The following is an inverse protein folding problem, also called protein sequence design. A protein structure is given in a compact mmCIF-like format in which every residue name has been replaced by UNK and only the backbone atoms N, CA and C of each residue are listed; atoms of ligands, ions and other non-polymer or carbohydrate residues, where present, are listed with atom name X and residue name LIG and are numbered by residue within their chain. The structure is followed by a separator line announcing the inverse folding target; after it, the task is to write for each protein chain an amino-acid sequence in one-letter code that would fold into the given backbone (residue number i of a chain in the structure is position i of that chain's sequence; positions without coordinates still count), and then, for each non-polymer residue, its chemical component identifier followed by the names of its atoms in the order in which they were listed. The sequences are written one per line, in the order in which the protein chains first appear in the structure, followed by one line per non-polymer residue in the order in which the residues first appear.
data_IF_527489359056
#
_entry.id   IF_527489359056
#
_cell.length_a   1.000
_cell.length_b   1.000
_cell.length_c   1.000
_cell.angle_alpha   90.00
_cell.angle_beta   90.00
_cell.angle_gamma   90.00
#
_symmetry.space_group_name_H-M   'P 1'
#
loop_
_entity.id
_entity.type
_entity.pdbx_description
1 polymer ?
#
# COMPACT_ATOMS: atom_id res chain seq x y z
N UNK A 1 24.69 2.34 43.41
CA UNK A 1 26.56 2.78 43.43
C UNK A 1 27.18 1.66 41.94
N UNK A 2 27.21 2.20 41.31
CA UNK A 2 28.42 2.45 40.13
C UNK A 2 28.15 3.44 39.19
N UNK A 3 29.36 4.63 38.90
CA UNK A 3 29.71 5.41 38.23
C UNK A 3 30.84 4.93 37.33
N UNK A 4 30.38 5.16 35.83
CA UNK A 4 31.26 5.19 35.04
C UNK A 4 31.13 6.06 33.97
N UNK A 5 31.33 7.46 33.77
CA UNK A 5 32.24 8.25 33.11
C UNK A 5 32.60 7.87 31.63
N UNK A 6 32.46 8.11 30.58
CA UNK A 6 32.73 8.94 29.62
C UNK A 6 34.51 8.99 29.51
N UNK A 7 35.08 8.70 28.23
CA UNK A 7 35.25 9.74 27.08
C UNK A 7 35.54 9.19 25.66
N UNK A 8 35.81 10.31 24.48
CA UNK A 8 36.59 10.42 23.83
C UNK A 8 36.64 9.44 22.04
N UNK A 9 36.25 9.99 21.23
CA UNK A 9 36.79 10.49 20.09
C UNK A 9 36.52 10.81 18.99
N UNK A 10 36.83 12.17 18.65
CA UNK A 10 36.56 12.88 17.33
C UNK A 10 37.98 13.57 16.98
N UNK A 11 38.13 12.79 16.12
CA UNK A 11 38.89 13.25 14.84
C UNK A 11 39.29 12.70 13.86
N UNK A 12 38.91 13.20 12.57
CA UNK A 12 39.44 12.80 11.00
C UNK A 12 38.82 14.29 10.46
N UNK A 13 39.71 15.31 10.24
CA UNK A 13 40.36 15.83 9.52
C UNK A 13 40.95 15.30 8.30
N UNK A 14 40.48 15.71 6.74
CA UNK A 14 41.32 16.60 5.64
C UNK A 14 42.15 15.30 5.00
N UNK A 15 41.36 14.69 4.01
CA UNK A 15 41.98 14.50 2.60
C UNK A 15 41.27 15.39 1.53
N UNK A 16 42.60 16.10 1.00
CA UNK A 16 41.84 17.30 -0.35
C UNK A 16 42.26 16.61 -1.51
N UNK A 17 41.18 16.85 -2.27
CA UNK A 17 41.26 16.53 -3.86
C UNK A 17 40.81 17.38 -4.43
N UNK A 18 41.10 18.47 -5.35
CA UNK A 18 40.55 19.38 -6.10
C UNK A 18 39.81 18.90 -7.22
N UNK A 19 38.83 19.33 -8.12
CA UNK A 19 38.70 20.13 -8.38
C UNK A 19 36.81 19.77 -9.42
N UNK A 20 36.07 20.77 -9.47
CA UNK A 20 35.42 21.20 -10.75
C UNK A 20 33.97 20.16 -11.47
N UNK A 21 32.84 20.33 -11.64
CA UNK A 21 32.12 21.66 -11.44
C UNK A 21 30.71 21.42 -11.40
N UNK A 22 30.17 22.21 -10.26
CA UNK A 22 28.94 21.82 -10.30
C UNK A 22 28.43 23.49 -10.90
N UNK A 23 27.52 23.48 -11.81
CA UNK A 23 26.76 24.50 -12.09
C UNK A 23 25.34 24.90 -11.72
N UNK A 24 24.94 25.60 -11.40
CA UNK A 24 23.98 26.17 -11.00
C UNK A 24 22.73 25.38 -10.96
N UNK A 25 22.04 25.15 -9.81
CA UNK A 25 20.86 25.21 -9.44
C UNK A 25 20.40 26.48 -8.77
N UNK A 26 19.64 27.41 -9.86
CA UNK A 26 19.54 28.88 -9.21
C UNK A 26 19.11 28.69 -7.89
N UNK A 27 19.69 28.89 -7.08
CA UNK A 27 19.53 29.51 -5.24
C UNK A 27 19.20 31.05 -5.49
N UNK A 28 17.94 31.47 -5.48
CA UNK A 28 17.62 33.01 -5.40
C UNK A 28 18.21 33.23 -3.99
N UNK A 29 18.95 34.11 -3.96
CA UNK A 29 19.92 35.04 -3.28
C UNK A 29 19.70 35.36 -1.61
N UNK A 30 19.49 34.44 -0.81
CA UNK A 30 18.87 35.15 0.23
C UNK A 30 19.16 36.73 0.69
N UNK A 31 18.17 37.61 0.42
CA UNK A 31 17.92 38.33 1.02
C UNK A 31 18.32 38.73 2.09
N UNK A 32 19.61 40.39 1.68
CA UNK A 32 20.07 40.53 3.43
C UNK A 32 19.36 40.50 4.87
N UNK A 33 19.64 40.02 5.69
CA UNK A 33 19.22 39.60 6.78
C UNK A 33 19.09 41.16 7.57
N UNK A 34 19.95 41.65 7.45
CA UNK A 34 20.08 42.99 7.54
C UNK A 34 19.03 44.32 7.62
N UNK A 35 18.20 44.29 6.95
CA UNK A 35 17.30 44.64 6.60
C UNK A 35 15.56 44.63 7.16
N UNK A 36 16.00 43.54 7.52
CA UNK A 36 14.52 42.96 8.05
C UNK A 36 14.69 43.36 9.96
N UNK A 37 13.02 44.03 10.06
CA UNK A 37 12.18 43.46 11.92
C UNK A 37 12.44 41.88 11.62
N UNK A 38 12.65 41.47 13.37
CA UNK A 38 12.44 39.82 13.77
C UNK A 38 11.04 39.22 12.91
N UNK A 39 10.93 38.13 12.82
CA UNK A 39 9.53 37.33 12.10
C UNK A 39 9.00 37.15 13.51
N UNK A 40 7.33 36.85 13.50
CA UNK A 40 6.81 36.07 14.49
C UNK A 40 7.52 34.75 15.12
N UNK A 41 8.02 34.69 14.20
CA UNK A 41 8.79 33.12 14.57
C UNK A 41 10.25 33.22 15.70
N UNK A 42 10.86 33.87 14.96
CA UNK A 42 12.12 34.51 15.79
C UNK A 42 11.68 35.23 17.24
N UNK A 43 10.59 35.82 17.12
CA UNK A 43 9.94 36.57 18.55
C UNK A 43 9.67 35.30 19.47
N UNK A 44 8.55 34.62 19.22
CA UNK A 44 7.86 33.75 19.62
C UNK A 44 9.47 32.58 20.18
N UNK A 45 10.42 32.58 19.32
CA UNK A 45 11.91 31.98 20.10
C UNK A 45 12.54 32.22 21.25
N UNK A 46 12.15 33.60 21.21
CA UNK A 46 12.93 34.31 22.40
C UNK A 46 12.23 34.80 23.57
N UNK A 47 10.74 34.66 23.30
CA UNK A 47 10.19 34.22 24.45
C UNK A 47 9.82 32.77 25.29
N UNK A 48 10.38 32.09 24.17
CA UNK A 48 10.70 30.21 24.66
C UNK A 48 8.80 30.25 24.72
N UNK A 49 8.26 30.28 23.74
CA UNK A 49 6.80 30.53 23.24
C UNK A 49 6.79 28.97 21.74
N UNK A 50 6.93 28.48 22.46
CA UNK A 50 7.57 27.56 21.39
C UNK A 50 6.41 26.86 20.37
N UNK A 51 6.19 26.80 19.09
CA UNK A 51 5.21 26.81 18.07
C UNK A 51 4.30 25.70 18.56
N UNK A 52 4.66 24.18 19.07
CA UNK A 52 4.09 23.16 19.43
C UNK A 52 3.65 23.14 20.67
N UNK A 53 3.47 24.61 21.75
CA UNK A 53 3.13 24.95 22.79
C UNK A 53 2.19 25.40 23.52
N UNK A 54 0.90 24.54 23.56
CA UNK A 54 -0.11 25.68 23.85
C UNK A 54 -0.24 26.09 24.94
N UNK A 55 -0.02 27.83 25.43
CA UNK A 55 0.31 28.32 26.35
C UNK A 55 -1.07 29.69 27.05
N UNK A 56 -1.24 29.11 28.14
CA UNK A 56 -2.71 30.41 28.53
C UNK A 56 -1.96 31.98 28.45
N UNK A 57 -3.35 32.58 28.08
CA UNK A 57 -2.95 34.01 28.18
C UNK A 57 -1.99 34.47 29.03
N UNK A 58 -2.10 34.27 30.61
CA UNK A 58 -1.28 34.61 31.33
C UNK A 58 -0.02 34.60 31.62
N UNK A 59 0.46 32.93 30.57
CA UNK A 59 1.73 32.32 31.07
C UNK A 59 2.60 33.32 29.52
N UNK A 60 1.73 33.60 28.70
CA UNK A 60 2.24 33.99 27.43
C UNK A 60 2.87 35.56 28.27
N UNK A 61 1.83 36.38 28.51
CA UNK A 61 2.07 37.92 29.07
C UNK A 61 3.39 37.87 30.09
N UNK A 62 3.37 36.35 30.97
CA UNK A 62 4.57 36.61 31.66
C UNK A 62 5.65 36.44 31.19
N UNK A 63 5.84 35.35 30.30
CA UNK A 63 7.14 35.48 29.17
C UNK A 63 7.55 36.19 28.43
N UNK A 64 6.74 37.35 27.89
CA UNK A 64 6.62 38.33 27.43
C UNK A 64 7.07 38.98 28.11
N UNK A 65 6.77 39.87 29.42
CA UNK A 65 7.18 40.74 30.08
C UNK A 65 8.79 40.62 31.18
N UNK A 66 8.66 39.23 31.59
CA UNK A 66 10.27 39.09 32.05
C UNK A 66 11.29 38.85 31.35
N UNK A 67 11.27 38.05 30.45
CA UNK A 67 12.38 37.24 29.61
C UNK A 67 12.73 38.33 28.86
N UNK A 68 14.35 39.09 29.47
CA UNK A 68 15.15 40.02 28.61
C UNK A 68 16.76 39.76 28.64
N UNK A 69 16.97 39.84 27.98
CA UNK A 69 18.25 39.74 27.54
C UNK A 69 19.07 39.39 25.87
N UNK A 70 20.30 39.66 25.65
CA UNK A 70 21.01 39.14 24.15
C UNK A 70 20.43 37.43 23.86
N UNK A 71 19.71 37.08 22.93
CA UNK A 71 19.72 36.03 22.61
C UNK A 71 20.21 35.52 21.23
N UNK A 72 20.37 34.23 20.77
CA UNK A 72 20.93 34.15 19.17
C UNK A 72 19.51 33.38 19.09
N UNK A 73 18.71 33.52 17.72
CA UNK A 73 17.42 33.15 17.31
C UNK A 73 17.76 32.89 15.96
N UNK A 74 16.85 32.06 15.26
CA UNK A 74 16.46 31.06 13.84
C UNK A 74 17.83 30.43 13.74
N UNK A 75 17.69 29.72 12.64
CA UNK A 75 18.80 28.94 11.74
C UNK A 75 20.32 29.85 11.82
N UNK A 76 20.55 30.93 11.10
CA UNK A 76 21.42 32.27 10.62
C UNK A 76 21.75 32.24 12.04
N UNK A 77 21.45 32.06 13.88
CA UNK A 77 21.85 32.46 14.64
C UNK A 77 21.99 34.17 15.18
N UNK A 78 21.02 34.69 15.14
CA UNK A 78 21.02 36.13 14.57
C UNK A 78 21.25 36.79 16.16
N UNK A 79 21.62 37.86 16.37
CA UNK A 79 21.37 38.62 17.95
C UNK A 79 20.16 39.11 17.67
N UNK A 80 19.38 38.87 18.87
CA UNK A 80 18.24 39.20 19.50
C UNK A 80 18.26 39.99 20.64
N UNK A 81 18.11 41.34 20.85
CA UNK A 81 17.96 41.66 22.00
C UNK A 81 16.45 42.48 22.18
N UNK A 82 15.44 42.15 23.15
CA UNK A 82 14.30 42.97 23.57
C UNK A 82 14.38 44.03 24.64
N UNK A 83 14.68 45.24 24.50
CA UNK A 83 14.58 46.18 25.15
C UNK A 83 13.24 47.11 26.42
N UNK A 84 12.00 46.48 24.96
CA UNK A 84 10.98 47.08 26.25
C UNK A 84 9.78 46.36 25.10
N UNK A 85 9.00 46.29 25.76
CA UNK A 85 7.22 45.47 25.93
C UNK A 85 6.49 46.14 26.35
N UNK A 86 5.29 46.25 25.32
CA UNK A 86 4.14 46.96 26.13
C UNK A 86 2.92 45.94 25.75
N UNK A 87 2.11 45.67 26.08
CA UNK A 87 1.01 44.44 25.96
C UNK A 87 -0.06 45.63 25.62
N UNK A 88 -0.67 45.89 24.41
CA UNK A 88 -1.52 46.28 23.82
C UNK A 88 -2.86 45.74 23.92
N UNK A 89 -2.74 44.35 23.88
CA UNK A 89 -4.24 43.60 23.95
C UNK A 89 -3.94 42.26 24.65
N UNK A 90 -5.10 42.25 25.70
CA UNK A 90 -5.30 40.76 26.07
C UNK A 90 -5.92 40.51 26.41
N UNK A 91 -6.66 39.30 25.41
CA UNK A 91 -8.01 38.69 24.82
C UNK A 91 -7.94 37.13 25.13
N UNK A 92 -8.06 36.81 26.41
CA UNK A 92 -7.69 35.55 26.50
C UNK A 92 -9.28 34.56 25.98
N UNK A 93 -10.03 35.05 25.87
CA UNK A 93 -11.14 34.72 25.56
C UNK A 93 -11.04 34.41 23.70
N UNK A 94 -10.79 35.13 22.99
CA UNK A 94 -10.36 34.87 21.58
C UNK A 94 -8.77 34.02 21.32
N UNK A 95 -8.55 33.95 22.48
CA UNK A 95 -6.84 33.43 22.23
C UNK A 95 -6.04 34.09 21.44
N UNK A 96 -6.18 35.63 22.26
CA UNK A 96 -5.13 36.15 21.77
C UNK A 96 -4.50 37.20 22.23
N UNK A 97 -3.37 37.79 22.80
CA UNK A 97 -2.47 38.81 23.18
C UNK A 97 -1.67 39.30 21.93
N UNK A 98 -1.90 40.49 21.91
CA UNK A 98 -0.80 41.47 21.55
C UNK A 98 0.12 42.09 22.11
N UNK A 99 1.67 42.47 21.36
CA UNK A 99 2.23 42.98 22.10
C UNK A 99 3.16 43.58 21.45
N UNK A 100 3.29 44.99 21.06
CA UNK A 100 4.38 46.01 21.12
C UNK A 100 5.72 45.94 21.51
N UNK A 101 6.41 45.62 20.60
CA UNK A 101 8.25 45.07 20.99
C UNK A 101 8.96 45.46 20.45
N UNK A 102 9.95 46.50 21.13
CA UNK A 102 11.38 47.17 20.53
C UNK A 102 12.50 46.26 20.97
N UNK A 103 13.31 47.02 20.50
CA UNK A 103 14.91 46.60 20.70
C UNK A 103 15.51 46.13 19.88
N UNK A 104 16.80 45.28 19.44
CA UNK A 104 17.76 45.22 18.57
C UNK A 104 17.85 44.11 17.86
N UNK A 105 17.53 44.28 16.56
CA UNK A 105 17.80 42.58 16.01
C UNK A 105 19.01 42.70 14.91
N UNK A 106 20.28 41.90 14.65
CA UNK A 106 20.93 42.04 13.59
C UNK A 106 21.76 43.34 13.75
N UNK A 107 22.15 43.93 15.21
CA UNK A 107 22.06 45.15 15.74
C UNK A 107 21.39 46.17 14.90
N UNK A 108 20.66 46.08 14.46
CA UNK A 108 19.39 47.64 13.87
C UNK A 108 17.73 47.72 15.20
N UNK A 109 17.78 48.91 15.48
CA UNK A 109 16.70 49.00 16.43
C UNK A 109 15.33 48.60 15.35
N UNK A 110 14.51 47.67 16.23
CA UNK A 110 13.12 47.51 15.84
C UNK A 110 11.69 47.89 16.39
N UNK A 111 10.62 48.35 16.17
CA UNK A 111 9.24 48.28 17.27
C UNK A 111 8.24 48.35 16.24
N UNK A 112 7.74 46.85 16.73
CA UNK A 112 6.59 46.37 16.08
C UNK A 112 5.43 45.28 16.60
N UNK A 113 4.42 45.76 16.25
CA UNK A 113 3.47 44.80 17.22
C UNK A 113 3.59 43.32 16.66
N UNK A 114 3.06 42.43 17.12
CA UNK A 114 3.02 40.86 17.24
C UNK A 114 2.04 40.43 18.24
N UNK A 115 1.41 39.69 17.45
CA UNK A 115 0.37 38.52 17.57
C UNK A 115 0.54 37.10 18.30
N UNK A 116 0.61 37.12 19.65
CA UNK A 116 0.33 35.04 20.17
C UNK A 116 -1.13 34.95 20.60
N UNK A 117 -0.95 33.67 20.29
CA UNK A 117 -2.26 33.25 19.99
C UNK A 117 -2.27 32.29 21.46
N UNK A 118 -3.15 32.30 21.85
CA UNK A 118 -3.02 31.23 23.71
C UNK A 118 -4.09 30.65 23.64
N UNK A 119 -4.33 29.50 24.19
CA UNK A 119 -4.81 28.74 24.82
C UNK A 119 -6.20 29.47 25.32
N UNK A 120 -7.98 29.85 24.24
CA UNK A 120 -8.39 30.59 24.77
C UNK A 120 -9.26 29.76 26.45
N UNK A 121 -8.75 31.22 27.18
CA UNK A 121 -9.92 30.85 28.60
C UNK A 121 -11.21 30.55 28.04
N UNK A 122 -11.94 29.48 27.72
CA UNK A 122 -12.89 29.31 28.03
C UNK A 122 -14.13 29.90 28.44
N UNK A 123 -15.34 30.47 27.94
CA UNK A 123 -15.84 31.73 28.51
C UNK A 123 -15.78 31.23 29.88
N UNK A 124 -15.44 32.12 31.08
CA UNK A 124 -16.71 31.95 32.17
C UNK A 124 -17.89 31.96 32.48
N UNK A 125 -18.58 31.52 31.71
CA UNK A 125 -19.91 31.14 31.66
C UNK A 125 -20.41 29.86 32.31
N UNK A 126 -21.12 29.95 32.62
CA UNK A 126 -21.30 28.65 33.70
C UNK A 126 -22.83 28.56 33.58
N UNK A 127 -23.43 28.97 32.30
CA UNK A 127 -24.57 28.58 31.50
C UNK A 127 -24.72 27.25 31.13
N UNK A 128 -26.06 26.61 31.36
CA UNK A 128 -26.04 25.39 30.90
C UNK A 128 -25.74 25.15 29.72
N UNK A 129 -25.77 26.26 28.53
CA UNK A 129 -25.24 25.72 27.25
C UNK A 129 -23.53 25.56 27.13
N UNK A 130 -22.82 25.91 27.74
CA UNK A 130 -21.91 26.00 28.14
C UNK A 130 -21.08 24.46 28.73
N UNK A 131 -21.86 24.58 29.84
CA UNK A 131 -22.08 23.08 30.52
C UNK A 131 -22.63 21.68 29.24
N UNK A 132 -23.79 22.17 28.89
CA UNK A 132 -23.64 21.26 27.50
C UNK A 132 -22.71 21.04 26.83
N UNK A 133 -22.58 22.04 25.85
CA UNK A 133 -21.13 21.84 24.87
C UNK A 133 -19.71 20.71 25.32
N UNK A 134 -19.23 21.26 27.24
CA UNK A 134 -18.40 20.35 27.47
C UNK A 134 -18.23 19.37 27.51
N UNK A 135 -19.51 18.49 27.74
CA UNK A 135 -20.05 16.90 27.86
C UNK A 135 -20.39 16.61 26.93
N UNK A 136 -20.24 17.11 25.29
CA UNK A 136 -21.01 16.73 23.90
C UNK A 136 -19.84 15.89 23.91
N UNK A 137 -20.60 14.42 24.02
CA UNK A 137 -20.04 13.26 22.89
C UNK A 137 -20.27 12.21 21.35
N UNK A 138 -19.76 12.25 20.67
CA UNK A 138 -20.12 11.39 19.69
C UNK A 138 -19.74 9.69 19.92
N UNK A 139 -20.70 9.03 19.30
CA UNK A 139 -20.27 7.46 19.26
C UNK A 139 -21.01 7.15 17.87
N UNK A 140 -20.26 6.11 17.47
CA UNK A 140 -21.07 5.51 16.25
C UNK A 140 -21.62 5.02 17.19
N UNK A 141 -23.28 4.99 15.92
CA UNK A 141 -24.36 4.11 16.12
C UNK A 141 -23.95 2.46 15.98
N UNK A 142 -24.07 1.38 17.03
CA UNK A 142 -24.35 0.09 16.94
C UNK A 142 -23.45 -0.93 16.02
N UNK A 143 -24.98 -0.32 14.46
CA UNK A 143 -24.19 -1.01 13.92
C UNK A 143 -23.12 -0.72 12.86
N UNK A 144 -22.57 0.74 12.84
CA UNK A 144 -21.05 0.82 12.04
C UNK A 144 -19.78 1.07 12.71
N UNK A 145 -19.86 0.91 14.38
CA UNK A 145 -18.85 1.24 15.76
C UNK A 145 -17.82 -0.37 15.16
N UNK A 146 -17.83 -1.34 14.82
CA UNK A 146 -16.68 -2.58 14.75
C UNK A 146 -16.11 -2.19 13.17
N UNK A 147 -16.59 -1.68 12.24
CA UNK A 147 -16.12 -1.78 10.63
C UNK A 147 -16.43 -0.52 9.83
N UNK A 148 -16.33 0.82 10.53
CA UNK A 148 -16.60 2.09 9.64
C UNK A 148 -16.75 2.35 8.41
N UNK A 149 -15.84 1.82 8.42
CA UNK A 149 -15.14 2.15 6.55
C UNK A 149 -15.77 1.13 5.64
N UNK A 150 -16.41 -0.09 6.29
CA UNK A 150 -16.89 -0.73 5.16
C UNK A 150 -17.95 -0.87 4.98
N UNK A 151 -18.81 -0.39 6.51
CA UNK A 151 -20.24 -0.41 6.69
C UNK A 151 -20.67 0.97 6.04
N UNK A 152 -19.85 1.78 6.14
CA UNK A 152 -20.73 3.63 6.07
C UNK A 152 -20.11 3.66 4.50
N UNK A 153 -21.11 4.66 3.62
CA UNK A 153 -21.23 5.49 2.73
C UNK A 153 -20.23 6.74 3.11
N UNK A 154 -19.52 6.99 3.99
CA UNK A 154 -18.78 8.15 4.21
C UNK A 154 -17.90 8.21 3.41
N UNK A 155 -17.88 9.33 3.00
CA UNK A 155 -16.79 9.60 1.42
C UNK A 155 -15.53 10.72 2.24
N UNK A 156 -14.51 9.46 2.81
CA UNK A 156 -13.43 10.19 3.53
C UNK A 156 -12.53 10.50 1.77
N UNK A 157 -12.50 10.14 0.88
CA UNK A 157 -12.21 10.16 -0.81
C UNK A 157 -11.78 12.06 -1.05
N UNK A 158 -13.28 12.13 -0.85
CA UNK A 158 -14.08 13.80 -1.16
C UNK A 158 -13.04 14.66 0.23
N UNK A 159 -13.68 14.36 1.37
CA UNK A 159 -12.73 15.07 2.11
C UNK A 159 -10.78 14.74 2.18
N UNK A 160 -10.53 13.76 2.20
CA UNK A 160 -8.99 13.73 2.63
C UNK A 160 -8.33 13.66 0.69
N UNK A 161 -8.63 13.32 -0.17
CA UNK A 161 -8.17 13.26 -1.11
C UNK A 161 -8.41 14.72 -2.06
N UNK A 162 -9.64 15.05 -2.17
CA UNK A 162 -10.18 16.49 -2.52
C UNK A 162 -10.05 17.49 -1.76
N UNK A 163 -9.89 17.70 -0.61
CA UNK A 163 -9.70 18.52 0.33
C UNK A 163 -11.01 19.35 0.44
N UNK A 164 -12.00 18.78 0.18
CA UNK A 164 -13.33 18.99 0.21
C UNK A 164 -13.95 19.00 1.69
N UNK A 165 -13.92 19.97 2.36
CA UNK A 165 -14.75 19.76 4.29
C UNK A 165 -16.22 20.26 4.12
N UNK A 166 -16.58 20.76 3.17
CA UNK A 166 -18.16 21.58 3.23
C UNK A 166 -19.17 20.64 3.27
N UNK A 167 -18.38 19.08 2.85
CA UNK A 167 -19.80 17.62 2.94
C UNK A 167 -19.56 17.47 4.41
N UNK A 168 -18.93 17.57 5.00
CA UNK A 168 -18.99 17.13 6.80
C UNK A 168 -19.36 18.03 7.51
N UNK A 169 -20.89 18.06 7.52
CA UNK A 169 -21.72 18.20 7.90
C UNK A 169 -22.30 17.60 9.35
N UNK A 170 -22.68 18.36 10.90
CA UNK A 170 -23.35 17.59 11.53
C UNK A 170 -24.68 16.53 11.14
N UNK A 171 -25.14 17.26 10.53
CA UNK A 171 -26.57 16.47 9.91
C UNK A 171 -25.62 15.62 8.99
N UNK A 172 -24.79 15.34 8.29
CA UNK A 172 -24.22 14.86 7.54
C UNK A 172 -23.92 13.22 8.03
N UNK A 173 -23.00 13.77 9.33
CA UNK A 173 -22.38 13.05 9.99
C UNK A 173 -23.77 12.15 11.15
N UNK A 174 -25.34 12.65 11.51
CA UNK A 174 -26.03 11.71 11.64
C UNK A 174 -26.28 10.87 11.35
N UNK A 175 -25.98 10.70 10.40
CA UNK A 175 -26.48 9.23 9.39
C UNK A 175 -25.60 8.25 10.11
N UNK A 176 -24.65 8.17 10.74
CA UNK A 176 -23.66 6.95 11.45
C UNK A 176 -23.42 7.06 12.97
N UNK A 177 -23.46 8.57 13.38
CA UNK A 177 -23.37 8.72 14.37
C UNK A 177 -24.44 9.25 15.42
N UNK A 178 -24.26 9.01 16.41
CA UNK A 178 -25.82 9.64 17.75
C UNK A 178 -24.51 10.62 18.30
N UNK A 179 -25.65 11.69 18.65
CA UNK A 179 -24.64 12.88 19.50
C UNK A 179 -25.17 12.75 20.83
N UNK A 180 -25.05 12.45 22.29
CA UNK A 180 -25.23 13.10 23.49
C UNK A 180 -24.43 14.17 24.21
N UNK A 181 -25.08 14.71 25.15
CA UNK A 181 -24.43 15.60 26.17
C UNK A 181 -25.62 15.14 27.59
N UNK A 182 -24.44 16.03 28.54
CA UNK A 182 -25.27 16.06 30.11
C UNK A 182 -25.68 17.49 30.08
N UNK A 183 -26.76 17.19 31.01
CA UNK A 183 -26.95 18.57 31.60
C UNK A 183 -26.22 19.04 32.79
N UNK A 184 -26.60 19.77 33.08
CA UNK A 184 -25.84 20.61 34.68
C UNK A 184 -26.90 19.71 35.71
N UNK A 185 -26.27 19.29 37.06
CA UNK A 185 -26.70 18.55 37.55
C UNK A 185 -27.46 16.93 37.17
N UNK A 186 -27.62 16.74 35.96
CA UNK A 186 -27.75 15.29 35.58
C UNK A 186 -26.81 14.54 35.25
N UNK A 187 -26.32 13.29 35.96
CA UNK A 187 -25.57 12.40 35.09
C UNK A 187 -26.01 11.37 34.09
N UNK A 188 -27.53 11.68 33.76
CA UNK A 188 -27.89 10.94 32.31
C UNK A 188 -27.42 11.80 31.23
N UNK A 189 -26.61 11.02 30.89
CA UNK A 189 -26.98 10.88 29.25
C UNK A 189 -27.75 11.23 28.56
N UNK A 190 -28.38 12.38 27.55
CA UNK A 190 -29.27 12.49 26.78
C UNK A 190 -29.24 12.48 25.56
N UNK A 191 -29.47 11.76 24.49
CA UNK A 191 -29.37 11.96 23.01
C UNK A 191 -29.72 13.22 22.61
N UNK A 192 -28.78 13.96 21.45
CA UNK A 192 -29.38 15.19 20.96
C UNK A 192 -30.41 14.53 19.60
N UNK A 193 -31.48 15.74 19.84
CA UNK A 193 -32.53 15.77 18.56
C UNK A 193 -31.91 16.29 17.72
N UNK A 194 -33.28 16.57 16.04
CA UNK A 194 -32.05 16.62 14.71
C UNK A 194 -32.40 18.04 15.17
N UNK A 195 -33.09 18.92 16.04
CA UNK A 195 -32.85 20.04 16.36
C UNK A 195 -31.82 20.72 17.45
N UNK A 196 -31.09 19.77 18.18
CA UNK A 196 -29.82 20.24 19.02
C UNK A 196 -28.92 19.99 18.17
N UNK A 197 -29.09 19.07 17.33
CA UNK A 197 -27.72 19.23 16.07
C UNK A 197 -27.58 20.64 15.31
N UNK A 198 -28.44 21.37 14.70
CA UNK A 198 -28.81 22.80 14.64
C UNK A 198 -27.90 23.70 14.93
N UNK A 199 -27.92 23.30 16.36
CA UNK A 199 -26.86 24.42 17.12
C UNK A 199 -25.41 23.97 17.16
N UNK A 200 -25.10 23.05 16.45
CA UNK A 200 -23.84 22.79 16.79
C UNK A 200 -23.25 22.65 15.07
N UNK A 201 -22.05 23.40 14.90
CA UNK A 201 -21.37 24.14 13.56
C UNK A 201 -19.95 22.85 13.66
N UNK A 202 -19.41 23.13 12.93
CA UNK A 202 -17.95 22.31 12.53
C UNK A 202 -17.51 23.64 12.16
N UNK A 203 -16.26 24.31 12.72
CA UNK A 203 -15.54 25.35 12.58
C UNK A 203 -14.65 24.49 11.90
N UNK A 204 -13.52 23.66 12.26
CA UNK A 204 -12.33 23.30 11.38
C UNK A 204 -12.94 21.53 11.70
N UNK A 205 -12.32 21.10 10.46
CA UNK A 205 -12.10 19.28 10.26
C UNK A 205 -10.66 19.15 9.73
N UNK A 206 -10.34 18.11 10.48
CA UNK A 206 -8.58 17.46 9.36
C UNK A 206 -8.54 15.79 10.17
N UNK A 207 -7.85 15.23 8.59
CA UNK A 207 -7.92 13.93 9.10
C UNK A 207 -5.92 13.77 9.80
N UNK A 208 -6.00 13.02 10.88
CA UNK A 208 -4.78 12.98 11.60
C UNK A 208 -4.20 11.31 11.40
N UNK A 209 -4.60 10.93 10.38
CA UNK A 209 -4.03 9.80 9.71
C UNK A 209 -4.78 8.15 10.44
N UNK A 210 -5.44 8.09 11.04
CA UNK A 210 -6.18 7.07 11.60
C UNK A 210 -7.81 7.07 12.36
N UNK A 211 -8.15 9.19 12.72
CA UNK A 211 -9.00 9.68 13.29
C UNK A 211 -9.14 10.61 12.45
N UNK A 212 -10.60 11.29 12.46
CA UNK A 212 -10.58 12.25 12.03
C UNK A 212 -11.22 13.36 13.16
N UNK A 213 -10.30 14.43 13.53
CA UNK A 213 -10.61 14.98 14.01
C UNK A 213 -11.33 16.44 13.80
N UNK A 214 -12.42 16.91 14.86
CA UNK A 214 -13.32 18.32 14.71
C UNK A 214 -13.05 19.07 15.60
N UNK A 215 -13.60 20.32 15.09
CA UNK A 215 -13.54 21.57 16.16
C UNK A 215 -14.84 22.17 16.06
N UNK A 216 -15.69 21.94 17.18
CA UNK A 216 -16.91 22.41 17.07
C UNK A 216 -17.55 23.64 17.83
N UNK A 217 -18.53 24.22 17.61
CA UNK A 217 -19.25 25.36 17.97
C UNK A 217 -21.03 24.74 18.64
N UNK A 218 -20.88 25.15 19.98
CA UNK A 218 -22.71 24.63 20.30
C UNK A 218 -22.87 26.23 19.91
N UNK A 219 -24.26 26.19 19.71
CA UNK A 219 -24.77 27.75 19.70
C UNK A 219 -23.84 28.83 19.34
N UNK A 220 -22.89 28.96 18.56
CA UNK A 220 -21.85 29.80 17.76
C UNK A 220 -21.62 30.56 19.25
N UNK A 221 -20.86 29.73 20.35
CA UNK A 221 -20.46 30.41 21.45
C UNK A 221 -19.40 29.93 22.01
N UNK A 222 -19.45 28.53 22.33
CA UNK A 222 -18.53 27.54 23.09
C UNK A 222 -17.66 26.38 22.20
N UNK A 223 -16.85 26.38 22.24
CA UNK A 223 -16.20 25.74 21.44
C UNK A 223 -16.06 24.22 21.80
N UNK A 224 -15.95 23.36 21.44
CA UNK A 224 -15.51 22.38 21.81
C UNK A 224 -14.56 21.03 20.73
N UNK A 225 -14.30 19.88 21.18
CA UNK A 225 -13.27 19.13 20.05
C UNK A 225 -13.88 17.90 20.31
N UNK A 226 -14.14 17.58 19.11
CA UNK A 226 -14.68 15.85 18.78
C UNK A 226 -13.53 15.01 17.83
N UNK A 227 -13.48 13.82 18.10
CA UNK A 227 -13.22 12.95 17.03
C UNK A 227 -13.81 11.86 17.16
N UNK A 228 -13.41 10.61 16.29
CA UNK A 228 -13.72 9.35 15.67
C UNK A 228 -12.65 8.70 14.97
N UNK A 229 -12.45 7.57 15.09
CA UNK A 229 -11.29 6.77 14.24
C UNK A 229 -11.88 6.25 13.05
N UNK A 230 -11.24 6.26 12.10
CA UNK A 230 -11.61 5.94 10.89
C UNK A 230 -10.20 5.84 10.04
N UNK A 231 -9.93 4.12 9.75
CA UNK A 231 -8.57 3.43 8.99
C UNK A 231 -8.49 3.72 7.72
N UNK A 232 -7.89 4.62 6.78
CA UNK A 232 -7.88 5.39 5.72
C UNK A 232 -7.06 3.81 4.53
N UNK A 233 -6.77 2.77 5.52
CA UNK A 233 -6.08 2.04 4.72
C UNK A 233 -7.60 1.06 4.39
N UNK A 234 -8.28 0.44 5.85
CA UNK A 234 -9.66 -0.23 5.53
C UNK A 234 -10.27 0.79 4.50
N UNK A 235 -10.63 2.03 4.25
CA UNK A 235 -11.57 2.45 3.44
C UNK A 235 -10.68 1.96 2.04
N UNK A 236 -9.65 2.69 1.87
CA UNK A 236 -9.14 2.47 -0.09
C UNK A 236 -9.15 1.29 0.26
N UNK A 237 -8.79 0.44 0.66
CA UNK A 237 -8.79 -1.60 0.29
C UNK A 237 -10.01 -1.55 -0.66
N UNK A 238 -11.62 -0.79 -0.10
CA UNK A 238 -12.76 -1.37 -0.72
C UNK A 238 -12.22 -1.00 -2.52
N UNK A 239 -11.60 0.44 -2.42
CA UNK A 239 -11.57 0.81 -3.82
C UNK A 239 -10.88 -0.19 -5.06
N UNK A 240 -10.09 -0.91 -4.91
CA UNK A 240 -9.73 -1.92 -4.94
C UNK A 240 -10.74 -3.61 -5.06
N UNK A 241 -11.24 -3.94 -6.43
CA UNK A 241 -11.98 -5.41 -6.42
C UNK A 241 -10.97 -6.15 -7.47
N UNK A 242 -11.38 -7.66 -7.05
CA UNK A 242 -10.81 -8.62 -7.90
C UNK A 242 -11.38 -9.05 -9.12
N UNK A 243 -10.99 -8.92 -10.38
CA UNK A 243 -11.92 -9.31 -11.74
C UNK A 243 -11.90 -11.00 -11.71
N UNK A 244 -12.58 -11.27 -10.75
CA UNK A 244 -12.86 -12.94 -10.39
C UNK A 244 -12.88 -13.93 -11.92
N UNK A 245 -14.00 -13.23 -12.55
CA UNK A 245 -14.10 -13.48 -14.08
C UNK A 245 -13.23 -14.02 -14.96
N UNK A 246 -11.51 -12.90 -14.83
CA UNK A 246 -10.70 -13.20 -15.42
C UNK A 246 -9.55 -14.20 -14.42
N UNK A 247 -9.56 -13.62 -13.34
CA UNK A 247 -8.90 -14.28 -12.35
C UNK A 247 -9.17 -15.90 -12.78
N UNK A 248 -10.08 -16.73 -12.88
CA UNK A 248 -10.40 -18.54 -12.75
C UNK A 248 -10.19 -18.78 -13.97
N UNK A 249 -9.36 -17.98 -15.22
CA UNK A 249 -8.82 -18.37 -16.29
C UNK A 249 -7.47 -18.83 -16.12
N UNK A 250 -7.00 -18.72 -15.21
CA UNK A 250 -5.21 -18.86 -15.17
C UNK A 250 -4.56 -19.44 -13.99
N UNK A 251 -3.76 -19.87 -13.95
CA UNK A 251 -3.22 -21.20 -13.05
C UNK A 251 -2.35 -19.98 -12.49
N UNK A 252 -1.90 -19.94 -10.71
CA UNK A 252 -1.76 -18.91 -10.17
C UNK A 252 0.01 -18.99 -10.27
N UNK A 253 0.48 -20.02 -10.42
CA UNK A 253 2.21 -19.97 -10.82
C UNK A 253 2.64 -19.60 -11.99
N UNK A 254 2.44 -18.96 -13.22
CA UNK A 254 2.46 -18.38 -13.74
C UNK A 254 2.28 -17.02 -13.89
N UNK A 255 1.07 -16.73 -13.78
CA UNK A 255 0.04 -15.60 -13.42
C UNK A 255 1.70 -14.83 -12.17
N UNK A 256 2.04 -15.80 -11.30
CA UNK A 256 2.79 -15.00 -9.96
C UNK A 256 4.21 -14.32 -10.89
N UNK A 257 5.12 -15.30 -11.62
CA UNK A 257 5.81 -15.45 -12.83
C UNK A 257 5.92 -13.59 -13.29
N UNK A 258 4.62 -13.68 -14.40
CA UNK A 258 3.87 -12.34 -14.79
C UNK A 258 3.45 -11.42 -13.89
N UNK A 259 3.51 -11.39 -12.79
CA UNK A 259 2.20 -10.28 -11.89
C UNK A 259 2.17 -8.91 -12.18
N UNK A 260 3.30 -8.48 -12.98
CA UNK A 260 3.85 -7.10 -12.98
C UNK A 260 2.64 -6.68 -14.39
N UNK A 261 2.51 -7.54 -15.69
CA UNK A 261 1.92 -7.83 -16.88
C UNK A 261 0.28 -8.01 -16.21
N UNK A 262 -0.44 -8.82 -15.79
CA UNK A 262 -1.33 -9.30 -15.48
C UNK A 262 -2.06 -8.80 -14.45
N UNK A 263 -1.15 -7.91 -13.34
CA UNK A 263 -2.02 -6.49 -12.46
C UNK A 263 -3.13 -6.38 -12.79
N UNK A 264 -3.55 -5.34 -14.16
CA UNK A 264 -4.30 -4.32 -14.50
C UNK A 264 -5.73 -5.41 -15.14
N UNK A 265 -5.27 -6.78 -15.34
CA UNK A 265 -6.78 -7.34 -16.03
C UNK A 265 -6.91 -8.17 -14.70
N UNK A 266 -6.02 -8.45 -13.45
CA UNK A 266 -6.81 -9.31 -12.24
C UNK A 266 -7.46 -8.21 -11.22
N UNK A 267 -6.75 -6.80 -11.20
CA UNK A 267 -7.23 -5.79 -10.11
C UNK A 267 -8.02 -4.96 -10.61
N UNK A 268 -9.60 -4.55 -10.69
CA UNK A 268 -10.33 -3.35 -10.96
C UNK A 268 -9.64 -2.38 -10.03
N UNK A 269 -9.37 -1.14 -10.47
CA UNK A 269 -9.20 0.60 -9.93
C UNK A 269 -9.70 1.22 -10.66
N UNK A 270 -10.47 2.16 -9.87
CA UNK A 270 -11.18 3.50 -10.58
C UNK A 270 -9.70 4.22 -11.28
N UNK A 271 -9.91 4.83 -12.52
CA UNK A 271 -9.09 5.90 -12.89
C UNK A 271 -8.31 6.73 -12.07
N UNK A 272 -8.89 7.44 -11.03
CA UNK A 272 -8.16 8.20 -10.18
C UNK A 272 -7.32 8.00 -9.44
N UNK A 273 -6.89 6.64 -9.39
CA UNK A 273 -6.07 6.09 -8.54
C UNK A 273 -4.74 5.31 -9.23
N UNK A 274 -3.63 5.60 -8.83
CA UNK A 274 -2.44 4.06 -9.45
C UNK A 274 -2.60 2.91 -8.07
N UNK A 275 -2.57 1.97 -9.06
CA UNK A 275 -1.91 0.83 -7.82
C UNK A 275 -1.02 0.37 -7.93
N UNK A 276 0.45 0.20 -7.30
CA UNK A 276 1.35 -0.27 -7.18
C UNK A 276 1.12 -1.80 -5.98
N UNK A 277 1.81 -2.88 -6.67
CA UNK A 277 2.03 -3.98 -6.23
C UNK A 277 3.52 -4.36 -5.35
N UNK A 278 3.46 -4.67 -4.46
CA UNK A 278 5.16 -5.21 -3.99
C UNK A 278 5.09 -6.64 -2.89
N UNK A 279 6.23 -7.05 -3.33
CA UNK A 279 6.10 -8.21 -2.02
C UNK A 279 5.41 -9.62 -2.53
N UNK A 280 5.17 -9.67 -3.51
CA UNK A 280 4.19 -10.47 -3.92
C UNK A 280 4.59 -12.22 -3.38
N UNK A 281 3.87 -12.99 -3.00
CA UNK A 281 3.94 -14.45 -2.57
C UNK A 281 3.38 -15.70 -2.93
N UNK A 282 2.80 -16.04 -3.22
CA UNK A 282 2.02 -17.68 -3.79
C UNK A 282 1.71 -17.93 -1.76
N UNK A 283 0.45 -18.02 -1.86
CA UNK A 283 -0.36 -18.62 -0.91
C UNK A 283 -0.59 -19.96 -1.00
N UNK A 284 0.25 -21.12 -0.92
CA UNK A 284 0.01 -22.72 -1.39
C UNK A 284 -1.25 -23.28 -0.55
N UNK A 285 -1.71 -22.82 0.35
CA UNK A 285 -3.14 -23.56 0.98
C UNK A 285 -4.35 -23.21 0.32
N UNK A 286 -3.83 -21.95 -0.29
CA UNK A 286 -5.37 -21.33 -0.65
C UNK A 286 -5.11 -21.40 -2.40
N UNK A 287 -4.45 -21.33 -2.72
CA UNK A 287 -3.55 -21.11 -4.28
C UNK A 287 -4.37 -19.96 -5.12
N UNK A 288 -3.66 -19.23 -3.91
CA UNK A 288 -4.15 -17.31 -4.03
C UNK A 288 -2.42 -16.72 -4.14
N UNK A 289 -2.50 -15.68 -4.64
CA UNK A 289 -1.24 -14.45 -4.19
C UNK A 289 -1.43 -13.32 -3.43
N UNK A 290 -0.53 -13.30 -2.13
CA UNK A 290 -0.80 -12.63 -0.95
C UNK A 290 0.57 -11.29 -1.43
N UNK A 291 -0.16 -9.90 -1.45
CA UNK A 291 0.79 -8.72 -2.23
C UNK A 291 0.45 -7.64 -1.13
N UNK A 292 1.62 -6.60 -1.05
CA UNK A 292 1.47 -5.29 -0.48
C UNK A 292 1.10 -4.96 -1.50
N UNK A 293 -0.08 -3.77 -1.31
CA UNK A 293 -0.62 -2.75 -2.20
C UNK A 293 -0.58 -1.31 -1.44
N UNK A 294 0.13 -0.41 -2.43
CA UNK A 294 0.22 0.71 -2.33
C UNK A 294 -0.52 1.29 -3.30
N UNK A 295 -1.69 2.56 -2.60
CA UNK A 295 -3.04 3.05 -3.81
C UNK A 295 -2.69 4.35 -3.54
N UNK A 296 -2.50 5.37 -4.89
CA UNK A 296 -1.55 6.13 -4.99
C UNK A 296 -2.97 7.33 -5.94
N UNK A 297 -2.48 8.25 -5.87
CA UNK A 297 -2.97 9.66 -6.53
C UNK A 297 -2.17 9.97 -7.61
N UNK A 298 -2.93 10.16 -8.77
CA UNK A 298 -2.45 10.08 -10.25
C UNK A 298 -0.75 11.30 -9.88
N UNK A 299 -0.95 11.98 -8.99
CA UNK A 299 0.38 12.96 -9.19
C UNK A 299 1.28 12.51 -8.07
N UNK A 300 1.10 10.79 -7.98
CA UNK A 300 2.10 9.84 -6.59
C UNK A 300 1.83 10.16 -5.60
N UNK A 301 0.82 11.21 -5.17
CA UNK A 301 0.49 11.07 -3.72
C UNK A 301 0.38 9.84 -3.08
N UNK A 302 0.61 9.14 -1.53
CA UNK A 302 0.35 7.91 -1.39
C UNK A 302 -0.81 8.19 -0.39
N UNK A 303 -2.41 7.53 -0.43
CA UNK A 303 -3.34 7.58 -0.02
C UNK A 303 -3.44 6.29 1.17
N UNK A 304 -3.15 5.35 0.43
CA UNK A 304 -3.37 3.94 1.49
C UNK A 304 -2.12 2.73 1.49
N UNK A 305 -1.82 2.25 2.27
CA UNK A 305 -0.78 0.92 2.13
C UNK A 305 -1.51 -0.38 2.92
N UNK A 306 -1.53 -1.59 2.61
CA UNK A 306 -2.48 -2.55 3.10
C UNK A 306 -2.16 -3.84 2.08
N UNK A 307 -2.11 -4.71 2.80
CA UNK A 307 -2.36 -6.16 2.26
C UNK A 307 -3.51 -6.84 1.57
N UNK A 308 -3.65 -7.23 0.73
CA UNK A 308 -4.75 -8.00 -0.12
C UNK A 308 -4.34 -9.03 -0.72
N UNK A 309 -5.09 -10.18 -0.75
CA UNK A 309 -4.94 -11.68 -1.56
C UNK A 309 -5.75 -11.54 -2.87
N UNK A 310 -5.02 -11.97 -3.96
CA UNK A 310 -5.74 -12.09 -4.83
C UNK A 310 -5.92 -13.35 -4.79
N UNK A 311 -7.66 -13.91 -5.00
CA UNK A 311 -7.92 -15.25 -4.86
C UNK A 311 -8.70 -15.72 -5.82
N UNK A 312 -9.42 -17.01 -6.25
CA UNK A 312 -10.01 -17.79 -7.34
C UNK A 312 -9.70 -18.29 -8.55
N UNK A 313 -8.13 -17.46 -8.12
CA UNK A 313 -7.69 -19.26 -9.52
C UNK A 313 -7.92 -20.18 -9.95
N UNK A 314 -7.69 -20.41 -11.25
CA UNK A 314 -7.61 -21.82 -11.49
C UNK A 314 -7.04 -23.06 -10.95
N UNK A 315 -8.01 -24.29 -10.52
CA UNK A 315 -7.93 -25.15 -9.45
C UNK A 315 -7.07 -26.32 -10.04
N UNK A 316 -5.86 -26.51 -9.36
CA UNK A 316 -4.81 -27.39 -9.88
C UNK A 316 -5.30 -28.68 -10.07
N UNK A 317 -6.76 -28.89 -9.54
CA UNK A 317 -7.29 -30.80 -9.92
C UNK A 317 -7.81 -30.54 -11.50
N UNK A 318 -8.16 -29.48 -12.17
CA UNK A 318 -7.70 -29.71 -13.70
C UNK A 318 -6.81 -29.93 -14.35
N UNK A 319 -5.33 -29.25 -13.62
CA UNK A 319 -4.25 -29.65 -14.53
C UNK A 319 -3.85 -30.91 -15.19
N UNK A 320 -4.21 -32.27 -14.49
CA UNK A 320 -4.27 -33.49 -15.03
C UNK A 320 -4.79 -33.96 -16.28
N UNK A 321 -6.36 -33.09 -16.49
CA UNK A 321 -7.50 -33.37 -17.34
C UNK A 321 -6.91 -32.36 -18.81
N UNK A 322 -6.07 -31.44 -18.10
CA UNK A 322 -5.45 -30.38 -19.17
C UNK A 322 -4.03 -30.38 -19.84
N UNK A 323 -3.17 -30.89 -18.96
CA UNK A 323 -1.62 -31.40 -19.25
C UNK A 323 -1.36 -32.26 -20.23
N UNK A 324 -1.13 -32.09 -21.33
CA UNK A 324 -0.87 -32.73 -22.59
C UNK A 324 0.65 -33.08 -22.96
N UNK A 325 0.67 -34.76 -22.91
CA UNK A 325 2.06 -35.17 -23.39
C UNK A 325 2.10 -36.27 -24.73
N UNK A 326 2.77 -35.54 -25.54
CA UNK A 326 3.17 -36.42 -26.67
C UNK A 326 4.25 -36.25 -27.41
N UNK A 327 4.43 -37.49 -28.50
CA UNK A 327 5.69 -37.84 -28.93
C UNK A 327 5.98 -37.09 -30.01
N UNK A 328 7.15 -37.31 -30.68
CA UNK A 328 7.73 -36.42 -31.99
C UNK A 328 8.52 -37.36 -32.87
N UNK A 329 8.23 -36.84 -33.77
CA UNK A 329 9.16 -37.64 -34.64
C UNK A 329 10.64 -38.11 -34.70
N UNK A 330 11.02 -37.00 -34.09
CA UNK A 330 12.65 -37.48 -33.61
C UNK A 330 12.81 -38.19 -32.63
N UNK A 331 11.72 -38.68 -31.28
CA UNK A 331 11.89 -39.74 -30.49
C UNK A 331 11.27 -40.76 -31.22
N UNK A 332 10.46 -40.75 -31.82
CA UNK A 332 9.83 -42.02 -32.81
C UNK A 332 11.16 -42.64 -33.42
N UNK A 333 11.98 -41.82 -34.76
CA UNK A 333 13.14 -42.57 -35.48
C UNK A 333 14.07 -42.98 -34.18
N UNK A 334 14.35 -42.13 -32.51
CA UNK A 334 15.97 -42.25 -31.88
C UNK A 334 15.20 -44.17 -31.04
N UNK A 335 13.30 -44.30 -31.11
CA UNK A 335 13.14 -45.37 -30.78
C UNK A 335 13.20 -46.53 -31.25
N UNK A 336 12.89 -46.52 -32.67
CA UNK A 336 12.80 -47.45 -33.87
C UNK A 336 14.73 -47.70 -33.71
N UNK A 337 15.59 -46.87 -33.71
CA UNK A 337 16.98 -47.29 -33.84
C UNK A 337 17.12 -48.06 -32.67
N UNK A 338 17.18 -47.94 -31.39
CA UNK A 338 17.06 -48.58 -30.23
C UNK A 338 16.16 -50.01 -30.58
N UNK A 339 15.15 -49.36 -30.56
CA UNK A 339 14.98 -51.67 -30.37
C UNK A 339 14.44 -51.88 -31.23
N UNK A 340 15.02 -52.13 -32.68
CA UNK A 340 15.16 -52.53 -34.30
C UNK A 340 15.22 -53.90 -33.92
N UNK A 341 16.16 -54.49 -32.95
CA UNK A 341 16.33 -55.79 -33.38
C UNK A 341 15.82 -56.15 -31.45
N UNK A 342 14.98 -55.51 -31.20
CA UNK A 342 14.78 -56.37 -29.67
C UNK A 342 13.46 -57.06 -29.80
N UNK A 343 12.97 -58.27 -29.32
CA UNK A 343 12.01 -58.71 -29.33
C UNK A 343 10.57 -57.93 -28.76
N UNK A 344 9.27 -58.25 -28.86
CA UNK A 344 8.18 -58.02 -28.57
C UNK A 344 8.42 -58.26 -27.02
N UNK A 345 7.57 -56.83 -26.08
CA UNK A 345 7.72 -57.85 -24.75
C UNK A 345 7.48 -56.41 -23.68
N UNK A 346 7.89 -56.33 -22.13
CA UNK A 346 8.77 -55.35 -21.96
C UNK A 346 10.22 -55.42 -22.07
N UNK A 347 10.51 -53.90 -22.15
CA UNK A 347 11.59 -53.58 -22.68
C UNK A 347 11.90 -52.41 -21.83
N UNK A 348 11.01 -51.96 -20.36
CA UNK A 348 11.29 -50.81 -19.36
C UNK A 348 13.18 -50.69 -19.14
N UNK A 349 13.96 -52.02 -18.93
CA UNK A 349 15.15 -52.31 -18.36
C UNK A 349 16.28 -51.42 -19.64
N UNK A 350 15.69 -51.70 -20.80
CA UNK A 350 16.79 -50.38 -21.91
C UNK A 350 15.83 -49.01 -21.85
N UNK A 351 15.00 -49.13 -21.85
CA UNK A 351 14.19 -47.71 -22.25
C UNK A 351 14.28 -46.61 -21.08
N UNK A 352 14.53 -47.24 -19.41
CA UNK A 352 14.71 -46.45 -18.72
C UNK A 352 15.65 -45.29 -18.49
N UNK A 353 16.95 -45.80 -18.91
CA UNK A 353 18.19 -45.19 -18.92
C UNK A 353 18.28 -44.09 -20.12
N UNK A 354 17.36 -44.55 -20.93
CA UNK A 354 17.29 -43.10 -21.82
C UNK A 354 16.24 -41.84 -21.38
N UNK A 355 15.89 -42.14 -20.01
CA UNK A 355 15.04 -40.81 -19.50
C UNK A 355 15.13 -39.81 -20.22
N UNK A 356 16.13 -39.27 -19.40
CA UNK A 356 16.68 -37.76 -20.26
C UNK A 356 16.92 -37.61 -21.51
N UNK A 357 16.66 -38.30 -22.43
CA UNK A 357 16.96 -38.24 -24.00
C UNK A 357 15.26 -38.23 -24.01
N UNK A 358 14.62 -38.96 -23.88
CA UNK A 358 13.05 -39.60 -24.14
C UNK A 358 12.16 -38.33 -23.12
N UNK A 359 12.27 -37.33 -22.15
CA UNK A 359 11.97 -36.41 -21.77
C UNK A 359 12.33 -35.09 -22.73
N UNK A 360 13.54 -34.79 -23.35
CA UNK A 360 14.28 -33.68 -23.91
C UNK A 360 13.42 -33.26 -25.38
N UNK A 361 12.72 -34.77 -25.75
CA UNK A 361 12.45 -35.06 -27.22
C UNK A 361 10.62 -35.53 -27.17
N UNK A 362 9.87 -35.27 -25.92
CA UNK A 362 8.50 -34.76 -25.83
C UNK A 362 7.69 -33.78 -26.09
N UNK A 363 7.12 -33.57 -27.05
CA UNK A 363 6.27 -32.30 -26.66
C UNK A 363 5.28 -32.17 -25.74
N UNK A 364 4.98 -30.86 -24.64
CA UNK A 364 3.95 -30.97 -23.84
C UNK A 364 3.40 -29.56 -23.97
N UNK A 365 2.07 -30.09 -23.80
CA UNK A 365 1.02 -28.99 -24.13
C UNK A 365 -0.22 -28.81 -22.63
N UNK A 366 -0.59 -27.41 -22.86
CA UNK A 366 -2.12 -27.39 -21.88
C UNK A 366 -2.75 -27.06 -22.73
N UNK A 367 -4.53 -27.96 -22.54
CA UNK A 367 -5.76 -27.44 -23.52
C UNK A 367 -5.96 -26.17 -23.16
N UNK A 368 -6.29 -25.23 -23.89
CA UNK A 368 -7.42 -24.04 -23.48
C UNK A 368 -8.45 -24.31 -24.18
N UNK A 369 -9.46 -24.00 -23.25
CA UNK A 369 -10.61 -23.24 -23.81
C UNK A 369 -10.97 -21.70 -24.30
N UNK A 370 -10.15 -21.41 -24.14
CA UNK A 370 -10.06 -19.82 -24.99
C UNK A 370 -10.36 -19.68 -26.29
N UNK A 371 -10.97 -18.86 -27.37
CA UNK A 371 -10.79 -18.69 -28.13
C UNK A 371 -9.49 -18.10 -29.33
N UNK A 372 -8.41 -17.86 -28.73
CA UNK A 372 -7.32 -16.94 -28.70
C UNK A 372 -6.75 -18.52 -29.51
N UNK A 373 -6.45 -19.17 -28.81
CA UNK A 373 -5.99 -20.36 -29.65
C UNK A 373 -6.12 -21.00 -30.85
N UNK A 374 -7.44 -20.95 -30.89
CA UNK A 374 -8.06 -20.73 -32.06
C UNK A 374 -7.45 -20.41 -33.87
N UNK A 375 -6.90 -19.64 -33.22
CA UNK A 375 -6.22 -18.04 -34.19
C UNK A 375 -4.67 -18.25 -34.27
N UNK A 376 -3.88 -19.12 -33.68
CA UNK A 376 -2.25 -19.27 -32.95
C UNK A 376 -2.13 -20.27 -34.39
N UNK A 377 -0.76 -19.69 -35.06
CA UNK A 377 0.34 -20.58 -36.26
C UNK A 377 0.35 -22.23 -35.05
N UNK A 378 0.49 -23.07 -36.51
CA UNK A 378 1.00 -24.51 -35.68
C UNK A 378 2.42 -24.63 -35.16
N UNK A 379 2.94 -23.44 -35.05
CA UNK A 379 3.98 -23.65 -34.31
C UNK A 379 4.25 -23.26 -32.87
N UNK A 380 2.67 -22.65 -32.24
CA UNK A 380 2.61 -22.33 -31.27
C UNK A 380 1.16 -23.37 -30.40
N UNK A 381 0.53 -24.28 -31.34
CA UNK A 381 -0.66 -24.96 -30.97
C UNK A 381 -0.12 -26.73 -31.45
N UNK A 382 -0.59 -27.57 -30.32
CA UNK A 382 -0.97 -28.84 -30.68
C UNK A 382 -2.02 -29.32 -31.11
N UNK A 383 -2.32 -30.32 -32.12
CA UNK A 383 -3.80 -30.52 -32.92
C UNK A 383 -3.60 -32.01 -32.18
N UNK A 384 -4.75 -32.01 -30.72
CA UNK A 384 -4.69 -33.29 -30.98
C UNK A 384 -5.98 -34.12 -31.68
N UNK A 385 -5.90 -36.04 -31.67
CA UNK A 385 -6.59 -36.30 -32.54
C UNK A 385 -7.83 -35.97 -32.56
N UNK A 386 -8.73 -35.17 -31.60
CA UNK A 386 -9.90 -35.18 -31.28
C UNK A 386 -10.58 -34.14 -31.80
N UNK A 387 -9.34 -33.19 -32.17
CA UNK A 387 -9.65 -31.53 -33.03
C UNK A 387 -9.23 -30.51 -31.87
N UNK A 388 -9.06 -31.20 -30.61
CA UNK A 388 -8.77 -29.84 -29.56
C UNK A 388 -7.87 -29.26 -29.52
N UNK A 389 -7.16 -27.97 -29.65
CA UNK A 389 -5.96 -27.33 -29.40
C UNK A 389 -5.54 -27.37 -28.04
N UNK A 390 -4.08 -28.06 -27.96
CA UNK A 390 -3.48 -27.14 -26.77
C UNK A 390 -2.32 -26.70 -27.49
N UNK A 391 -1.88 -25.30 -26.22
CA UNK A 391 -0.82 -24.64 -26.24
C UNK A 391 0.28 -25.28 -26.23
N UNK A 392 1.13 -24.86 -27.25
CA UNK A 392 2.40 -25.48 -26.38
C UNK A 392 3.22 -24.74 -25.59
N UNK A 393 4.03 -25.86 -24.53
CA UNK A 393 5.02 -25.39 -24.05
C UNK A 393 6.42 -25.74 -23.98
N UNK A 394 7.50 -24.86 -23.61
CA UNK A 394 8.86 -24.88 -23.82
C UNK A 394 9.45 -25.32 -22.54
N UNK A 395 11.11 -25.74 -22.31
CA UNK A 395 11.29 -25.54 -21.42
C UNK A 395 12.24 -24.49 -21.27
N UNK A 396 12.44 -24.09 -19.86
CA UNK A 396 13.59 -23.31 -19.69
C UNK A 396 14.99 -23.63 -19.90
N UNK A 397 15.95 -23.85 -20.48
CA UNK A 397 17.15 -24.52 -19.95
C UNK A 397 17.72 -23.24 -19.25
N UNK A 398 18.27 -23.81 -17.67
CA UNK A 398 18.81 -23.36 -17.26
C UNK A 398 20.02 -23.70 -17.68
N UNK A 399 21.79 -23.11 -18.06
CA UNK A 399 22.90 -23.60 -18.65
C UNK A 399 23.32 -25.38 -17.84
N UNK A 400 22.51 -25.43 -16.63
CA UNK A 400 22.75 -26.59 -15.69
C UNK A 400 22.40 -28.09 -16.23
N UNK A 401 23.13 -29.21 -17.28
CA UNK A 401 22.44 -30.03 -17.19
C UNK A 401 21.61 -30.98 -16.29
N UNK A 402 22.19 -30.87 -15.40
CA UNK A 402 21.54 -31.91 -14.24
C UNK A 402 19.88 -31.10 -13.50
N UNK A 403 19.65 -29.78 -13.74
CA UNK A 403 18.14 -29.40 -13.36
C UNK A 403 17.59 -29.62 -14.30
N UNK A 404 15.99 -30.07 -13.91
CA UNK A 404 14.90 -30.19 -15.04
C UNK A 404 14.60 -28.89 -14.76
N UNK A 405 14.27 -28.58 -16.65
CA UNK A 405 13.71 -26.93 -16.71
C UNK A 405 11.96 -27.04 -16.41
N UNK A 406 11.85 -25.87 -16.24
CA UNK A 406 10.20 -25.75 -16.26
C UNK A 406 9.60 -25.30 -17.66
N UNK A 407 8.36 -25.74 -17.22
CA UNK A 407 7.58 -25.85 -18.68
C UNK A 407 6.83 -23.92 -18.50
N UNK A 408 7.04 -23.74 -19.60
CA UNK A 408 6.45 -22.49 -20.13
C UNK A 408 5.86 -22.12 -21.47
N UNK A 409 4.64 -21.56 -21.77
CA UNK A 409 4.40 -21.59 -23.29
C UNK A 409 5.18 -20.79 -23.90
N UNK A 410 5.10 -21.57 -25.01
CA UNK A 410 5.90 -20.69 -26.38
C UNK A 410 5.30 -19.63 -27.01
N UNK A 411 3.90 -18.97 -26.91
CA UNK A 411 3.31 -17.97 -26.96
C UNK A 411 3.91 -16.72 -26.12
N UNK A 412 4.07 -15.99 -26.80
CA UNK A 412 4.44 -14.44 -25.95
C UNK A 412 3.50 -13.29 -25.72
N UNK A 413 1.75 -13.81 -25.88
CA UNK A 413 0.70 -13.49 -25.28
C UNK A 413 0.92 -13.90 -24.20
N UNK A 414 0.23 -12.24 -23.28
CA UNK A 414 0.28 -12.54 -21.87
C UNK A 414 -0.92 -13.91 -21.26
N UNK A 415 -1.90 -13.50 -21.53
CA UNK A 415 -3.26 -14.63 -21.78
C UNK A 415 -2.55 -16.15 -21.33
N UNK A 416 -1.61 -16.28 -22.35
CA UNK A 416 -1.08 -17.59 -22.45
C UNK A 416 0.56 -17.70 -20.75
N UNK A 417 0.99 -17.03 -20.36
CA UNK A 417 1.93 -17.07 -19.21
C UNK A 417 1.35 -17.45 -17.82
N UNK A 418 0.40 -17.99 -17.62
CA UNK A 418 -0.02 -18.62 -16.46
C UNK A 418 0.69 -19.91 -16.63
N UNK A 419 1.45 -20.28 -17.32
CA UNK A 419 1.63 -21.99 -17.41
C UNK A 419 3.46 -21.63 -16.88
N UNK A 420 3.76 -22.05 -15.18
CA UNK A 420 5.17 -22.46 -14.78
C UNK A 420 4.87 -23.29 -14.34
N UNK A 421 5.27 -24.54 -14.61
CA UNK A 421 5.49 -25.67 -13.59
C UNK A 421 6.75 -26.67 -14.26
N UNK A 422 7.26 -27.15 -12.94
CA UNK A 422 7.97 -28.31 -13.32
C UNK A 422 7.72 -29.55 -13.04
N UNK A 423 7.75 -30.10 -14.11
CA UNK A 423 7.89 -31.47 -14.74
C UNK A 423 8.93 -32.48 -14.27
N UNK A 424 8.96 -32.75 -12.93
CA UNK A 424 10.26 -34.69 -12.81
C UNK A 424 8.82 -35.89 -13.39
N UNK A 425 9.66 -36.39 -14.23
CA UNK A 425 8.86 -37.78 -14.47
C UNK A 425 9.82 -38.68 -14.46
N UNK A 426 8.98 -40.12 -14.38
CA UNK A 426 9.85 -41.56 -14.59
C UNK A 426 9.16 -42.70 -15.17
N UNK A 427 9.63 -43.32 -16.08
CA UNK A 427 8.84 -44.37 -16.71
C UNK A 427 8.54 -45.65 -16.01
N UNK A 428 7.08 -45.29 -15.70
CA UNK A 428 6.53 -46.77 -15.09
C UNK A 428 6.47 -48.30 -15.61
N UNK A 429 6.29 -48.35 -17.20
CA UNK A 429 6.25 -49.35 -17.89
C UNK A 429 6.51 -48.49 -19.10
N UNK A 430 7.23 -49.77 -20.20
CA UNK A 430 7.47 -49.89 -21.63
C UNK A 430 7.30 -50.90 -22.05
N UNK A 431 6.79 -51.23 -22.73
CA UNK A 431 5.87 -52.28 -23.86
C UNK A 431 6.24 -52.22 -24.80
N UNK A 432 7.29 -52.91 -25.84
CA UNK A 432 7.33 -53.08 -27.00
C UNK A 432 6.18 -54.04 -27.99
N UNK A 433 5.55 -53.41 -28.74
CA UNK A 433 4.81 -54.34 -29.44
C UNK A 433 5.07 -54.29 -31.25
N UNK A 434 4.48 -55.00 -31.59
CA UNK A 434 5.33 -55.41 -33.17
C UNK A 434 5.78 -53.60 -34.15
N UNK A 435 5.49 -52.81 -34.06
CA UNK A 435 5.20 -51.52 -34.75
C UNK A 435 5.11 -50.46 -33.72
N UNK A 436 5.67 -50.55 -32.45
CA UNK A 436 4.79 -49.22 -31.40
C UNK A 436 5.78 -49.59 -30.31
N UNK A 437 6.06 -48.70 -29.39
CA UNK A 437 6.14 -48.55 -27.78
C UNK A 437 5.37 -47.73 -27.09
N UNK A 438 4.79 -48.42 -25.91
CA UNK A 438 3.64 -48.26 -25.21
C UNK A 438 4.51 -48.00 -24.17
N UNK A 439 4.50 -46.21 -23.75
CA UNK A 439 4.87 -46.16 -22.28
C UNK A 439 4.34 -45.47 -21.48
N UNK A 440 4.31 -45.45 -20.55
CA UNK A 440 3.43 -44.99 -19.19
C UNK A 440 4.81 -44.31 -18.30
N UNK A 441 4.17 -43.10 -18.21
CA UNK A 441 4.88 -42.05 -17.45
C UNK A 441 4.18 -41.63 -16.14
N UNK A 442 4.98 -41.28 -15.31
CA UNK A 442 4.32 -40.44 -14.05
C UNK A 442 5.12 -39.70 -13.87
N UNK A 443 4.62 -38.53 -14.02
CA UNK A 443 4.59 -36.80 -13.75
C UNK A 443 4.21 -36.36 -12.46
N UNK A 444 5.41 -35.84 -11.62
CA UNK A 444 5.69 -34.81 -10.61
C UNK A 444 5.73 -33.87 -10.76
N UNK A 445 4.33 -32.85 -10.58
CA UNK A 445 4.57 -31.78 -10.98
C UNK A 445 4.33 -31.04 -10.06
N UNK A 446 5.44 -30.05 -9.80
CA UNK A 446 5.39 -28.82 -8.71
C UNK A 446 5.65 -27.46 -9.64
N UNK A 447 4.62 -26.58 -9.05
CA UNK A 447 4.68 -25.07 -9.23
C UNK A 447 5.65 -24.49 -7.52
N UNK A 448 4.76 -23.56 -7.57
CA UNK A 448 4.42 -23.02 -5.94
C UNK A 448 3.56 -23.79 -5.15
N UNK A 449 2.66 -24.51 -5.71
CA UNK A 449 1.93 -25.19 -5.21
C UNK A 449 1.96 -26.45 -6.32
N UNK A 450 2.08 -27.43 -5.29
CA UNK A 450 2.21 -29.21 -5.38
C UNK A 450 0.46 -29.69 -6.60
N UNK A 451 0.77 -30.20 -7.25
CA UNK A 451 -0.06 -30.78 -7.76
C UNK A 451 -0.39 -32.32 -7.85
N UNK A 452 0.93 -32.93 -7.58
CA UNK A 452 0.94 -34.08 -7.31
C UNK A 452 1.49 -35.05 -8.27
N UNK A 453 0.87 -36.59 -8.74
CA UNK A 453 1.39 -37.33 -9.43
C UNK A 453 0.39 -37.39 -10.61
N UNK A 454 0.81 -37.37 -11.81
CA UNK A 454 -0.06 -37.33 -12.92
C UNK A 454 0.30 -38.59 -13.92
N UNK A 455 -0.38 -39.46 -14.20
CA UNK A 455 0.01 -40.81 -15.52
C UNK A 455 -0.66 -40.18 -16.47
N UNK A 456 0.48 -40.67 -17.84
CA UNK A 456 0.44 -40.23 -19.33
C UNK A 456 0.88 -41.78 -19.67
N UNK A 457 -0.23 -41.73 -20.43
CA UNK A 457 0.17 -42.87 -21.42
C UNK A 457 0.66 -42.34 -22.97
N UNK A 458 1.63 -42.36 -23.27
CA UNK A 458 2.32 -42.10 -24.74
C UNK A 458 2.74 -42.83 -26.04
N UNK A 459 2.28 -43.46 -27.34
CA UNK A 459 2.66 -44.35 -27.93
C UNK A 459 3.53 -43.56 -29.00
N UNK A 460 4.21 -44.03 -28.86
CA UNK A 460 5.85 -43.97 -30.10
C UNK A 460 5.69 -45.33 -30.99
N UNK A 461 6.16 -44.52 -32.12
CA UNK A 461 5.88 -45.66 -33.32
C UNK A 461 7.93 -46.14 -33.69
N UNK A 462 7.80 -46.99 -33.91
CA UNK A 462 8.98 -47.89 -34.01
C UNK A 462 9.17 -48.76 -35.25
#
# INVERSE_FOLDING_TARGET
MKKIILFLFVSLLLSCSNDKEFINLNTNLPTDVAAQDPTENDIKEYFSLSVTSVKKADEIVNNITNIRGLKKIGYKQVDLLVENTVIEKKDAQKGEVIAKISGKFANKTFSKSYTFFCLPDGSSDNSEDSYIAKNIIMKWKPEFKDNPEVLTDLDLDTFYRLKKTDLFTVEYLSKWFDFYSKKQNSDKEYKFTSEDLKDIQIEKIYYSGLRIDMILEYKNKHSFTLFFDFDQNKYYKKKITLNKDEIKKYYVSGVYENLGEFKDKLINTSSDFVLKISFPRVEQKNNSIICTCSLLTKGGEKLADFSHEITGFKPLSDFPKEFIVQTTDGLDRYMQDVLKDIPNGDVKEIVSPLRNKIIKNLQYGIIREDDIINTLGSDLVIRLSNGQLALKLKRISDNNPDTFDDLIPFSQDIRHKDIFFHPVFSITSAVKKQDKLVLELTFFISGYSVIGKIKKEIVVNL
#
